data_IF_893150730376
#
_entry.id   IF_893150730376
#
_cell.length_a   1.000
_cell.length_b   1.000
_cell.length_c   1.000
_cell.angle_alpha   90.00
_cell.angle_beta   90.00
_cell.angle_gamma   90.00
#
_symmetry.space_group_name_H-M   'P 1'
#
loop_
_entity.id
_entity.type
_entity.pdbx_description
1 polymer ?
#
# COMPACT_ATOMS: atom_id res chain seq x y z
N UNK A 1 18.47 -9.44 -12.04
CA UNK A 1 17.49 -8.72 -11.74
C UNK A 1 15.91 -8.65 -11.17
N UNK A 2 15.58 -9.90 -11.12
CA UNK A 2 14.59 -10.12 -10.89
C UNK A 2 14.94 -11.49 -9.73
N UNK A 3 15.29 -11.56 -8.07
CA UNK A 3 15.12 -12.11 -7.21
C UNK A 3 14.10 -13.09 -7.05
N UNK A 4 14.25 -14.03 -6.79
CA UNK A 4 12.90 -15.58 -6.50
C UNK A 4 12.36 -14.44 -5.07
N UNK A 5 11.03 -14.54 -5.31
CA UNK A 5 10.01 -14.00 -4.17
C UNK A 5 10.27 -14.82 -3.05
N UNK A 6 10.73 -16.10 -2.85
CA UNK A 6 10.94 -17.30 -1.91
C UNK A 6 12.32 -15.99 -0.97
N UNK A 7 12.70 -15.54 -1.84
CA UNK A 7 14.39 -14.51 -0.53
C UNK A 7 13.27 -13.46 -0.75
N UNK A 8 12.35 -12.69 -0.38
CA UNK A 8 11.55 -11.47 -0.14
C UNK A 8 10.74 -11.52 1.15
N UNK A 9 11.77 -10.88 1.99
CA UNK A 9 10.81 -10.47 3.42
C UNK A 9 9.70 -9.62 3.00
N UNK A 10 8.37 -9.97 3.36
CA UNK A 10 7.67 -9.44 3.18
C UNK A 10 7.31 -7.94 4.26
N UNK A 11 6.38 -7.00 3.93
CA UNK A 11 5.74 -7.01 5.83
C UNK A 11 5.41 -7.30 6.93
N UNK A 12 4.42 -8.39 6.53
CA UNK A 12 3.58 -9.23 7.19
C UNK A 12 4.84 -9.93 8.17
N UNK A 13 5.67 -10.88 7.12
CA UNK A 13 6.76 -11.52 7.70
C UNK A 13 7.51 -10.76 9.13
N UNK A 14 7.90 -9.59 8.44
CA UNK A 14 9.12 -8.85 9.71
C UNK A 14 7.95 -7.94 10.55
N UNK A 15 6.73 -7.76 10.38
CA UNK A 15 5.69 -7.52 11.33
C UNK A 15 5.56 -8.13 12.38
N UNK A 16 5.12 -10.03 11.84
CA UNK A 16 5.23 -10.77 12.79
C UNK A 16 6.54 -11.35 14.09
N UNK A 17 7.85 -11.41 13.32
CA UNK A 17 8.69 -10.85 13.78
C UNK A 17 9.11 -9.65 15.18
N UNK A 18 8.49 -8.58 14.32
CA UNK A 18 8.43 -7.60 15.71
C UNK A 18 6.89 -7.87 16.94
N UNK A 19 5.72 -8.35 16.85
CA UNK A 19 5.25 -8.69 18.02
C UNK A 19 4.63 -9.97 17.66
N UNK A 20 4.04 -10.30 19.11
CA UNK A 20 3.79 -11.62 18.81
C UNK A 20 2.23 -11.11 19.33
N UNK A 21 1.39 -9.72 19.38
CA UNK A 21 0.08 -9.99 19.23
C UNK A 21 -0.86 -9.15 17.86
N UNK A 22 0.30 -9.17 17.11
CA UNK A 22 -0.55 -8.57 15.57
C UNK A 22 -1.40 -9.51 15.11
N UNK A 23 -2.65 -8.40 15.18
CA UNK A 23 -4.11 -8.73 13.83
C UNK A 23 -3.66 -9.08 12.35
N UNK A 24 -3.66 -9.80 11.48
CA UNK A 24 -3.60 -9.23 10.45
C UNK A 24 -4.69 -9.84 9.40
N UNK A 25 -5.24 -8.82 8.45
CA UNK A 25 -6.12 -8.91 7.72
C UNK A 25 -5.95 -8.87 6.19
N UNK A 26 -6.24 -9.36 4.81
CA UNK A 26 -5.94 -8.47 4.00
C UNK A 26 -6.48 -7.50 3.13
N UNK A 27 -7.36 -7.36 3.50
CA UNK A 27 -8.34 -6.06 3.51
C UNK A 27 -8.93 -5.79 1.78
N UNK A 28 -8.08 -6.07 0.62
CA UNK A 28 -8.65 -6.20 -0.51
C UNK A 28 -7.45 -6.36 -1.35
N UNK A 29 -7.58 -6.63 -2.97
CA UNK A 29 -6.88 -6.61 -4.03
C UNK A 29 -6.25 -5.57 -4.23
N UNK A 30 -4.38 -5.22 -4.85
CA UNK A 30 -3.82 -4.16 -5.05
C UNK A 30 -4.73 -3.71 -6.33
N UNK A 31 -5.50 -4.25 -7.05
CA UNK A 31 -6.50 -4.03 -8.19
C UNK A 31 -7.52 -4.14 -7.74
N UNK A 32 -8.17 -2.86 -8.73
CA UNK A 32 -10.41 -4.11 -8.63
C UNK A 32 -10.45 -4.84 -8.89
N UNK A 33 -11.14 -5.26 -8.32
CA UNK A 33 -11.55 -6.81 -8.54
C UNK A 33 -12.42 -6.56 -10.21
N UNK A 34 -11.93 -7.67 -10.75
CA UNK A 34 -11.88 -8.40 -12.26
C UNK A 34 -11.01 -7.31 -12.83
N UNK A 35 -10.02 -6.56 -12.55
CA UNK A 35 -9.05 -5.59 -13.19
C UNK A 35 -7.85 -6.33 -13.58
N UNK A 36 -7.40 -6.18 -14.85
CA UNK A 36 -6.63 -6.80 -15.29
C UNK A 36 -5.37 -5.81 -15.35
N UNK A 37 -3.94 -5.45 -15.15
CA UNK A 37 -3.01 -4.74 -15.26
C UNK A 37 -1.99 -5.15 -15.93
N UNK A 38 -1.68 -4.67 -17.20
CA UNK A 38 -1.17 -5.03 -18.61
C UNK A 38 0.46 -5.10 -18.46
N UNK A 39 1.36 -5.59 -17.87
CA UNK A 39 3.34 -5.29 -18.00
C UNK A 39 3.92 -6.20 -19.56
N UNK A 40 4.44 -5.99 -19.41
CA UNK A 40 5.82 -6.10 -20.50
C UNK A 40 6.02 -7.86 -20.15
N UNK A 41 6.05 -8.41 -19.05
CA UNK A 41 6.63 -9.65 -19.32
C UNK A 41 5.71 -10.78 -18.55
N UNK A 42 4.43 -10.05 -17.77
CA UNK A 42 3.28 -10.84 -17.40
C UNK A 42 2.32 -9.58 -16.91
N UNK A 43 1.00 -10.19 -17.16
CA UNK A 43 -0.57 -9.62 -16.22
C UNK A 43 -0.74 -9.54 -15.26
N UNK A 44 -1.06 -9.27 -14.76
CA UNK A 44 -1.63 -9.06 -12.89
C UNK A 44 -3.61 -8.81 -13.00
N UNK A 45 -3.86 -9.90 -12.68
CA UNK A 45 -5.38 -9.61 -12.78
C UNK A 45 -5.86 -10.07 -10.94
N UNK A 46 -6.67 -8.99 -11.12
CA UNK A 46 -7.50 -9.30 -9.45
C UNK A 46 -8.92 -10.18 -10.22
N UNK A 47 -8.58 -11.58 -9.37
CA UNK A 47 -9.94 -12.63 -9.70
C UNK A 47 -11.37 -12.76 -8.46
N UNK A 48 -10.67 -11.63 -7.77
CA UNK A 48 -11.57 -11.18 -6.42
C UNK A 48 -13.24 -11.16 -7.27
N UNK A 49 -14.04 -11.27 -6.79
CA UNK A 49 -15.65 -10.90 -6.90
C UNK A 49 -16.07 -9.92 -6.01
N UNK A 50 -16.82 -8.70 -6.57
CA UNK A 50 -17.49 -7.81 -5.97
C UNK A 50 -18.21 -8.03 -4.17
N UNK A 51 -18.47 -9.39 -3.96
CA UNK A 51 -18.99 -9.69 -2.73
C UNK A 51 -17.62 -10.36 -1.89
N UNK A 52 -16.29 -11.27 -2.38
CA UNK A 52 -15.39 -11.30 -2.03
C UNK A 52 -14.63 -10.28 -1.40
N UNK A 53 -14.52 -9.35 -2.01
CA UNK A 53 -14.02 -7.77 -2.02
C UNK A 53 -14.47 -7.36 -0.65
N UNK A 54 -15.86 -6.84 -0.62
CA UNK A 54 -16.93 -6.83 0.36
C UNK A 54 -16.08 -7.59 1.47
N UNK A 55 -16.35 -8.46 1.78
CA UNK A 55 -15.97 -9.70 3.02
C UNK A 55 -14.53 -9.07 3.55
N UNK A 56 -13.71 -9.27 2.65
CA UNK A 56 -12.23 -8.99 3.22
C UNK A 56 -12.30 -7.14 4.06
N UNK A 57 -13.18 -6.53 3.27
CA UNK A 57 -12.88 -5.50 3.72
C UNK A 57 -13.38 -5.39 5.18
N UNK A 58 -14.91 -6.00 5.20
CA UNK A 58 -15.50 -6.17 7.01
C UNK A 58 -14.36 -6.87 7.58
N UNK A 59 -13.50 -7.62 7.13
CA UNK A 59 -12.67 -9.08 7.77
C UNK A 59 -11.69 -7.57 8.57
N UNK A 60 -11.44 -6.63 7.25
CA UNK A 60 -10.19 -5.54 8.08
C UNK A 60 -10.54 -4.36 9.00
N UNK A 61 -11.35 -4.57 8.42
CA UNK A 61 -13.11 -3.49 9.53
C UNK A 61 -12.51 -4.01 11.22
N UNK A 62 -13.41 -5.36 10.63
CA UNK A 62 -13.29 -6.29 12.23
C UNK A 62 -12.15 -5.60 13.27
N UNK A 63 -10.99 -6.32 12.36
CA UNK A 63 -9.35 -6.07 13.01
C UNK A 63 -9.06 -5.01 13.29
N UNK A 64 -9.49 -3.95 13.01
CA UNK A 64 -8.84 -2.71 12.90
C UNK A 64 -9.47 -2.03 13.83
N UNK A 65 -10.90 -2.41 14.42
CA UNK A 65 -11.48 -2.03 15.61
C UNK A 65 -11.05 -2.85 16.80
N UNK A 66 -10.55 -3.78 16.99
CA UNK A 66 -10.34 -4.78 17.96
C UNK A 66 -8.40 -4.00 18.02
N UNK A 67 -7.86 -3.40 17.39
CA UNK A 67 -6.54 -2.78 17.51
C UNK A 67 -6.28 -1.35 18.31
N UNK A 68 -5.17 -0.75 18.64
CA UNK A 68 -4.81 0.46 19.46
C UNK A 68 -4.51 1.44 18.10
N UNK A 69 -3.38 0.59 17.02
CA UNK A 69 -2.99 1.10 16.29
C UNK A 69 -3.69 0.29 15.34
N UNK A 70 -3.54 1.12 13.64
CA UNK A 70 -3.55 0.12 12.03
C UNK A 70 -2.65 0.80 11.43
N UNK A 71 -2.16 -0.42 10.28
CA UNK A 71 -1.00 -0.17 9.70
C UNK A 71 -1.70 -0.51 8.21
N UNK A 72 -2.15 0.32 7.33
CA UNK A 72 -2.36 -0.05 5.99
C UNK A 72 -1.32 0.17 5.12
N UNK A 73 -0.90 -1.25 4.57
CA UNK A 73 -0.21 -1.24 2.78
C UNK A 73 -1.23 -0.88 1.85
N UNK A 74 -0.59 0.15 1.19
CA UNK A 74 -1.46 0.64 0.13
C UNK A 74 -0.37 1.04 -1.17
N UNK A 75 -0.87 0.93 -2.37
CA UNK A 75 0.07 1.12 -3.32
C UNK A 75 -0.46 0.85 -4.98
N UNK A 76 0.57 0.88 -5.78
CA UNK A 76 0.40 0.22 -7.04
C UNK A 76 1.16 -1.15 -7.04
N UNK A 77 0.46 -1.93 -8.39
CA UNK A 77 0.79 -3.13 -8.98
C UNK A 77 2.66 -2.91 -9.00
N UNK A 78 3.37 -3.92 -9.22
CA UNK A 78 5.18 -3.63 -9.56
C UNK A 78 5.04 -3.23 -11.34
N UNK A 79 3.88 -3.88 -12.01
CA UNK A 79 3.95 -4.30 -13.23
C UNK A 79 3.31 -2.77 -13.63
N UNK A 80 2.67 -1.86 -12.75
CA UNK A 80 1.77 -0.54 -13.20
C UNK A 80 3.13 0.69 -13.27
N UNK A 81 4.06 0.50 -12.96
CA UNK A 81 5.24 1.25 -13.11
C UNK A 81 6.26 1.08 -14.07
N UNK A 82 7.09 1.40 -14.24
CA UNK A 82 8.18 1.40 -15.23
C UNK A 82 7.76 1.53 -16.88
N UNK A 83 8.51 0.79 -17.54
CA UNK A 83 8.29 0.48 -18.99
C UNK A 83 7.14 0.14 -19.49
N UNK A 84 6.16 1.10 -20.39
CA UNK A 84 4.93 0.63 -20.26
C UNK A 84 3.69 0.69 -19.42
N UNK A 85 4.03 1.27 -18.21
CA UNK A 85 3.55 1.20 -16.95
C UNK A 85 2.84 2.61 -16.98
N UNK A 86 2.31 3.09 -18.50
CA UNK A 86 1.96 5.30 -18.37
C UNK A 86 0.05 4.54 -17.52
N UNK A 87 -0.09 5.55 -16.88
CA UNK A 87 -1.44 6.05 -15.77
C UNK A 87 -2.07 7.69 -16.23
N UNK A 88 -3.09 7.36 -16.75
CA UNK A 88 -3.77 8.82 -16.52
C UNK A 88 -4.25 8.88 -15.19
N UNK A 89 -4.52 7.91 -14.16
CA UNK A 89 -4.78 7.85 -13.13
C UNK A 89 -3.98 7.44 -11.84
N UNK A 90 -3.65 9.14 -11.42
CA UNK A 90 -1.99 8.27 -10.35
C UNK A 90 -2.86 8.63 -9.13
N UNK A 91 -3.57 8.28 -8.39
CA UNK A 91 -4.54 7.67 -7.16
C UNK A 91 -4.45 6.34 -6.91
N UNK A 92 -4.29 6.00 -5.86
CA UNK A 92 -4.29 4.67 -5.51
C UNK A 92 -5.60 3.85 -6.08
N UNK A 93 -6.11 2.33 -6.30
CA UNK A 93 -7.28 1.83 -6.54
C UNK A 93 -8.91 2.33 -6.10
N UNK A 94 -9.56 2.12 -6.65
CA UNK A 94 -11.13 2.54 -5.92
C UNK A 94 -11.06 1.78 -5.04
N UNK A 95 -10.79 0.34 -5.10
CA UNK A 95 -10.91 -0.42 -4.01
C UNK A 95 -10.33 -0.38 -2.41
N UNK A 96 -8.90 0.31 -2.88
CA UNK A 96 -7.80 0.08 -1.93
C UNK A 96 -8.40 1.65 -1.02
N UNK A 97 -9.09 2.73 -1.63
CA UNK A 97 -9.44 3.60 -1.32
C UNK A 97 -10.99 3.62 -0.38
N UNK A 98 -11.27 2.40 -0.97
CA UNK A 98 -12.70 1.97 -0.10
C UNK A 98 -12.07 1.35 1.13
N UNK A 99 -11.48 0.93 1.36
CA UNK A 99 -10.63 -0.20 2.25
C UNK A 99 -10.13 0.87 3.18
N UNK A 100 -9.33 2.14 2.98
CA UNK A 100 -8.77 2.99 3.83
C UNK A 100 -10.40 4.10 4.37
N UNK A 101 -11.05 4.18 4.03
CA UNK A 101 -12.29 4.73 4.13
C UNK A 101 -13.14 4.15 5.26
N UNK A 102 -13.20 2.75 5.10
CA UNK A 102 -13.70 1.77 6.03
C UNK A 102 -13.48 2.04 6.96
N UNK A 103 -11.81 1.58 7.21
CA UNK A 103 -11.01 1.33 8.22
C UNK A 103 -10.71 2.82 8.86
N UNK A 104 -10.80 4.31 8.47
CA UNK A 104 -10.46 5.12 8.96
C UNK A 104 -11.69 5.24 10.07
N UNK A 105 -12.81 5.17 9.77
CA UNK A 105 -14.23 4.95 10.44
C UNK A 105 -13.99 4.49 11.40
N UNK A 106 -13.66 3.58 12.04
CA UNK A 106 -13.10 2.53 13.27
C UNK A 106 -11.70 2.87 14.08
N UNK A 107 -11.04 2.71 13.61
CA UNK A 107 -9.49 3.43 13.89
C UNK A 107 -8.97 4.76 13.26
N UNK A 108 -9.07 6.22 14.27
CA UNK A 108 -8.89 7.17 14.10
C UNK A 108 -6.80 7.28 14.25
N UNK A 109 -6.19 5.78 14.64
CA UNK A 109 -4.79 5.90 14.83
C UNK A 109 -4.64 4.80 13.51
N UNK A 110 -4.50 5.25 12.56
CA UNK A 110 -4.01 4.80 11.24
C UNK A 110 -3.16 4.91 10.45
N UNK A 111 -2.00 4.33 10.55
CA UNK A 111 -0.82 4.98 9.34
C UNK A 111 -0.90 3.96 8.28
N UNK A 112 -0.26 4.80 7.36
CA UNK A 112 -0.92 4.44 5.95
C UNK A 112 0.99 4.36 5.38
N UNK A 113 1.45 3.10 4.95
CA UNK A 113 2.24 2.62 4.40
C UNK A 113 2.60 2.65 2.69
N UNK A 114 2.76 3.28 2.12
CA UNK A 114 2.82 3.60 0.41
C UNK A 114 3.56 2.83 -0.69
N UNK A 115 3.20 1.66 -1.07
CA UNK A 115 4.45 0.93 -2.08
C UNK A 115 3.84 1.40 -3.48
N UNK A 116 4.87 1.40 -4.18
CA UNK A 116 4.59 2.72 -5.29
C UNK A 116 6.07 2.88 -6.25
N UNK A 117 5.97 2.38 -7.29
CA UNK A 117 7.05 3.17 -7.80
C UNK A 117 6.44 4.39 -8.95
N UNK A 118 6.05 5.15 -8.59
CA UNK A 118 5.80 6.69 -9.10
C UNK A 118 5.02 7.96 -8.43
N UNK A 119 5.29 8.77 -7.56
CA UNK A 119 4.60 9.61 -6.70
C UNK A 119 3.18 9.90 -7.61
N UNK A 120 2.23 9.45 -6.10
CA UNK A 120 1.18 9.64 -6.14
C UNK A 120 0.39 10.10 -5.91
N UNK A 121 -0.81 10.76 -6.15
CA UNK A 121 -1.70 12.00 -5.69
C UNK A 121 -2.33 11.14 -4.23
N UNK A 122 -1.87 11.57 -3.15
CA UNK A 122 -2.17 10.86 -1.72
C UNK A 122 -3.10 11.69 -0.80
N UNK A 123 -3.77 13.01 -1.60
CA UNK A 123 -4.71 13.83 -0.60
C UNK A 123 -5.82 12.98 0.04
N UNK A 124 -6.34 12.06 -0.18
CA UNK A 124 -7.27 11.50 0.29
C UNK A 124 -6.35 10.13 1.56
N UNK A 125 -5.46 9.76 1.28
CA UNK A 125 -4.51 9.26 2.20
C UNK A 125 -4.12 10.16 3.66
N UNK A 126 -3.97 11.80 3.19
CA UNK A 126 -3.39 12.72 4.41
C UNK A 126 -5.13 12.72 5.00
N UNK A 127 -6.08 13.18 4.42
CA UNK A 127 -6.63 13.02 4.93
C UNK A 127 -7.36 12.25 6.09
N UNK A 128 -7.26 10.56 5.97
CA UNK A 128 -7.36 10.09 6.87
C UNK A 128 -6.10 9.45 7.81
N UNK A 129 -5.17 9.71 7.33
CA UNK A 129 -3.84 9.03 7.81
C UNK A 129 -3.06 9.39 8.69
N UNK A 130 -3.22 9.25 10.46
CA UNK A 130 -2.02 9.87 11.18
C UNK A 130 -0.77 10.38 10.10
N UNK A 131 -0.08 9.04 9.84
CA UNK A 131 1.13 9.31 9.77
C UNK A 131 1.54 8.41 8.16
N UNK A 132 1.95 8.96 7.35
CA UNK A 132 2.34 8.32 6.02
C UNK A 132 4.00 7.59 5.85
N UNK A 133 4.18 6.87 5.17
CA UNK A 133 5.69 6.08 5.21
C UNK A 133 5.14 6.01 3.45
N UNK A 134 6.35 6.88 2.60
CA UNK A 134 6.41 6.49 1.39
C UNK A 134 7.36 5.70 1.37
N UNK A 135 7.39 4.41 0.68
CA UNK A 135 8.36 3.14 0.96
C UNK A 135 8.77 3.05 -0.64
N UNK A 136 8.28 3.18 -1.87
CA UNK A 136 8.50 3.01 -2.99
C UNK A 136 8.39 2.00 -3.54
N UNK A 137 9.52 0.85 -4.03
CA UNK A 137 9.85 -0.35 -4.14
C UNK A 137 10.94 -0.57 -3.32
N UNK A 138 10.90 -0.95 -2.63
CA UNK A 138 12.13 -0.89 -0.94
C UNK A 138 13.07 -2.68 -1.49
N UNK A 139 13.04 -3.26 -2.49
CA UNK A 139 13.93 -4.03 -2.54
C UNK A 139 13.21 -5.49 -1.48
N UNK A 140 14.13 -6.50 -1.84
CA UNK A 140 14.27 -7.53 -1.41
C UNK A 140 13.98 -7.65 0.29
N UNK A 141 14.76 -7.02 1.16
CA UNK A 141 14.57 -6.88 2.44
C UNK A 141 13.85 -5.26 2.97
N UNK A 142 12.86 -5.18 1.94
CA UNK A 142 11.95 -4.02 2.55
C UNK A 142 11.12 -4.23 3.66
N UNK A 143 10.71 -5.52 3.93
CA UNK A 143 9.59 -5.45 5.27
C UNK A 143 10.45 -5.43 6.33
N UNK A 144 11.73 -5.90 6.53
CA UNK A 144 12.61 -5.42 7.31
C UNK A 144 12.95 -3.99 7.63
N UNK A 145 13.23 -3.09 6.64
CA UNK A 145 13.58 -1.68 7.23
C UNK A 145 11.90 -1.20 7.18
N UNK A 146 11.19 -1.52 6.86
CA UNK A 146 9.57 -0.94 7.03
C UNK A 146 9.29 -1.01 8.40
N UNK A 147 9.00 -2.21 8.61
CA UNK A 147 9.13 -3.11 10.20
C UNK A 147 10.36 -1.88 11.51
N UNK A 148 11.14 -1.70 10.82
CA UNK A 148 12.40 -1.11 11.64
C UNK A 148 11.80 0.07 11.74
N UNK A 149 11.09 1.09 10.86
CA UNK A 149 11.22 2.27 11.21
C UNK A 149 9.60 2.56 11.66
N UNK A 150 8.80 1.86 11.35
CA UNK A 150 7.50 1.85 12.33
C UNK A 150 7.38 0.90 13.70
N UNK A 151 8.44 0.69 14.36
CA UNK A 151 8.88 0.02 15.39
C UNK A 151 9.73 1.20 16.08
N UNK A 152 10.02 1.73 15.24
CA UNK A 152 11.01 3.51 16.19
C UNK A 152 12.76 2.65 16.02
N UNK A 153 12.85 1.44 15.78
CA UNK A 153 14.36 0.88 15.58
C UNK A 153 15.51 1.39 14.51
N UNK A 154 14.82 2.54 13.87
CA UNK A 154 15.55 3.21 12.83
C UNK A 154 14.84 4.29 12.72
N UNK A 155 15.01 5.55 12.14
CA UNK A 155 14.51 6.55 12.01
C UNK A 155 14.41 7.12 10.41
N UNK A 156 14.05 7.19 9.73
CA UNK A 156 13.87 7.66 8.27
C UNK A 156 14.44 8.68 8.32
N UNK A 157 15.72 8.73 7.37
CA UNK A 157 16.32 9.50 6.95
C UNK A 157 16.42 10.18 5.42
N UNK A 158 15.63 9.59 4.65
CA UNK A 158 15.74 10.23 3.59
C UNK A 158 14.46 11.04 3.45
N UNK A 159 14.93 11.71 1.99
CA UNK A 159 14.02 13.03 1.60
C UNK A 159 13.41 12.34 0.14
N UNK A 160 12.07 12.84 0.29
CA UNK A 160 11.34 12.51 -1.28
C UNK A 160 12.45 13.09 -2.18
N UNK A 161 12.70 12.34 -2.90
CA UNK A 161 13.61 12.60 -3.90
C UNK A 161 12.58 13.15 -5.31
N UNK A 162 11.17 13.48 -5.04
CA UNK A 162 10.64 14.07 -6.05
C UNK A 162 9.37 15.11 -5.67
N UNK A 163 8.63 15.93 -6.40
CA UNK A 163 7.08 16.94 -5.28
C UNK A 163 6.30 15.36 -6.09
N UNK A 164 5.11 15.44 -4.71
CA UNK A 164 3.89 14.64 -4.96
C UNK A 164 3.39 15.76 -5.46
N UNK A 165 2.30 15.05 -6.24
CA UNK A 165 1.12 15.75 -7.41
C UNK A 165 0.23 16.29 -6.30
N UNK A 166 -0.43 17.74 -6.55
CA UNK A 166 -1.70 17.91 -5.58
C UNK A 166 -2.75 16.90 -6.68
N UNK A 167 -2.76 17.15 -7.97
CA UNK A 167 -3.71 15.81 -8.65
C UNK A 167 -2.88 15.64 -10.55
N UNK A 168 -3.64 14.84 -10.95
CA UNK A 168 -2.86 14.56 -12.51
C UNK A 168 -3.09 16.03 -13.43
N UNK A 169 -3.57 17.01 -13.05
CA UNK A 169 -3.69 18.30 -14.11
C UNK A 169 -2.22 18.80 -13.35
N UNK A 170 -1.30 18.31 -12.84
CA UNK A 170 -0.24 19.21 -12.21
C UNK A 170 0.79 18.23 -12.50
N UNK A 171 0.50 17.39 -13.38
CA UNK A 171 2.12 16.60 -14.06
C UNK A 171 1.78 16.72 -15.41
N UNK A 172 3.10 17.20 -16.10
CA UNK A 172 4.74 17.16 -15.45
C UNK A 172 4.95 18.25 -14.16
N UNK A 173 5.42 18.06 -13.24
CA UNK A 173 5.78 19.13 -12.02
C UNK A 173 7.17 19.78 -12.23
N UNK A 174 7.00 21.36 -13.13
CA UNK A 174 8.50 21.82 -13.15
C UNK A 174 8.81 22.74 -11.80
#
# INVERSE_FOLDING_TARGET
FFGSSEDTVTCRVALEEKTENGLFAEGCGILNPGQTAYGFRFNMTNEDSQEETEKKIQEAVSVAAECEKTVLFLGEACIQSGEGGSRGDITIPKVQKKLLRAVAQVNPNLVVVILAGRPLDIREIKEHAKAILYAWFPGTEGGHGIADILYGDKNPQAKLSMSLPWCVSQVPIF
#
